data_IF_726896401864
#
_entry.id   IF_726896401864
#
_cell.length_a   1.000
_cell.length_b   1.000
_cell.length_c   1.000
_cell.angle_alpha   90.00
_cell.angle_beta   90.00
_cell.angle_gamma   90.00
#
_symmetry.space_group_name_H-M   'P 1'
#
loop_
_entity.id
_entity.type
_entity.pdbx_description
1 polymer ?
#
# COMPACT_ATOMS: atom_id res chain seq x y z
N UNK A 1 -2.42 -10.79 25.71
CA UNK A 1 -1.99 -10.18 24.46
C UNK A 1 -0.80 -11.45 23.73
N UNK A 2 -0.18 -12.55 24.44
CA UNK A 2 0.59 -13.57 23.89
C UNK A 2 -0.35 -14.46 23.51
N UNK A 3 -1.90 -14.56 23.86
CA UNK A 3 -2.94 -15.50 23.41
C UNK A 3 -3.43 -14.96 21.98
N UNK A 4 -3.81 -13.88 21.91
CA UNK A 4 -4.50 -12.96 21.06
C UNK A 4 -3.39 -13.19 19.35
N UNK A 5 -1.72 -12.81 19.96
CA UNK A 5 -0.93 -13.11 19.08
C UNK A 5 -0.43 -14.49 18.31
N UNK A 6 -0.76 -15.14 18.96
CA UNK A 6 -0.73 -16.41 18.71
C UNK A 6 -2.01 -17.06 17.94
N UNK A 7 -2.72 -16.89 18.45
CA UNK A 7 -4.23 -17.20 17.89
C UNK A 7 -4.65 -16.41 16.60
N UNK A 8 -4.23 -15.32 15.86
CA UNK A 8 -4.41 -14.76 14.85
C UNK A 8 -3.19 -15.11 13.86
N UNK A 9 -1.93 -15.31 14.52
CA UNK A 9 -0.57 -16.25 13.57
C UNK A 9 -1.33 -17.20 13.48
N UNK A 10 -1.83 -17.96 13.74
CA UNK A 10 -1.97 -19.67 13.43
C UNK A 10 -3.23 -19.71 12.92
N UNK A 11 -4.21 -18.67 13.22
CA UNK A 11 -5.38 -18.87 11.58
C UNK A 11 -4.73 -17.94 10.52
N UNK A 12 -3.76 -16.65 10.33
CA UNK A 12 -3.75 -16.49 9.23
C UNK A 12 -2.43 -17.91 8.52
N UNK A 13 -2.07 -18.87 9.22
CA UNK A 13 -1.56 -19.61 8.30
C UNK A 13 -2.12 -20.70 7.61
N UNK A 14 -3.51 -20.72 7.78
CA UNK A 14 -4.26 -21.46 7.28
C UNK A 14 -4.67 -20.94 5.81
N UNK A 15 -4.68 -19.45 5.98
CA UNK A 15 -4.62 -18.33 4.56
C UNK A 15 -3.55 -19.09 3.91
N UNK A 16 -2.66 -18.78 4.14
CA UNK A 16 -0.81 -18.90 3.67
C UNK A 16 -1.00 -20.16 2.60
N UNK A 17 -1.77 -21.07 3.68
CA UNK A 17 -1.36 -22.37 2.83
C UNK A 17 -2.90 -22.52 1.65
N UNK A 18 -3.48 -22.20 1.76
CA UNK A 18 -4.87 -22.42 1.08
C UNK A 18 -4.28 -21.15 -0.57
N UNK A 19 -4.46 -19.80 -0.11
CA UNK A 19 -3.49 -19.10 -0.90
C UNK A 19 -2.46 -19.23 -2.22
N UNK A 20 -1.04 -20.13 -1.30
CA UNK A 20 0.43 -20.63 -1.87
C UNK A 20 -0.57 -22.23 -2.72
N UNK A 21 -1.24 -22.80 -2.52
CA UNK A 21 -1.17 -24.10 -3.35
C UNK A 21 -2.24 -23.29 -4.47
N UNK A 22 -3.69 -21.92 -4.49
CA UNK A 22 -3.91 -21.40 -5.12
C UNK A 22 -2.96 -20.59 -6.28
N UNK A 23 -2.54 -20.32 -5.95
CA UNK A 23 -1.24 -19.35 -6.63
C UNK A 23 -0.04 -20.30 -7.35
N UNK A 24 -0.16 -21.98 -6.87
CA UNK A 24 0.49 -22.82 -7.59
C UNK A 24 -0.15 -23.88 -8.92
N UNK A 25 -1.14 -23.86 -8.58
CA UNK A 25 -2.06 -24.81 -9.31
C UNK A 25 -2.10 -23.62 -10.31
N UNK A 26 -2.87 -21.80 -10.00
CA UNK A 26 -2.49 -20.58 -11.54
C UNK A 26 -1.28 -21.09 -12.29
N UNK A 27 -0.56 -21.13 -11.42
CA UNK A 27 0.96 -21.10 -12.22
C UNK A 27 1.17 -22.26 -13.00
N UNK A 28 1.02 -23.28 -12.58
CA UNK A 28 1.31 -24.72 -13.14
C UNK A 28 -0.69 -24.69 -14.27
N UNK A 29 -1.22 -23.99 -14.45
CA UNK A 29 -2.03 -23.64 -15.91
C UNK A 29 -1.31 -22.76 -16.72
N UNK A 30 -0.53 -22.23 -15.91
CA UNK A 30 0.00 -21.32 -16.86
C UNK A 30 -0.44 -19.70 -17.10
N UNK A 31 -1.41 -19.28 -16.27
CA UNK A 31 -2.32 -18.04 -15.49
C UNK A 31 -1.32 -16.93 -15.09
N UNK A 32 0.13 -17.54 -14.60
CA UNK A 32 0.62 -16.26 -13.58
C UNK A 32 1.94 -15.88 -13.85
N UNK A 33 2.21 -16.59 -15.35
CA UNK A 33 3.25 -15.97 -15.83
C UNK A 33 2.63 -13.89 -16.20
N UNK A 34 4.10 -13.62 -16.47
CA UNK A 34 3.97 -11.81 -16.18
C UNK A 34 5.25 -11.38 -17.64
N UNK A 35 5.25 -12.53 -17.80
CA UNK A 35 6.43 -12.15 -19.08
C UNK A 35 8.03 -12.12 -18.13
N UNK A 36 9.28 -11.57 -19.02
CA UNK A 36 10.76 -11.98 -18.70
C UNK A 36 10.90 -10.75 -17.79
N UNK A 37 11.62 -10.81 -16.47
CA UNK A 37 12.69 -9.48 -15.89
C UNK A 37 13.60 -9.06 -16.99
N UNK A 38 14.44 -7.66 -16.62
CA UNK A 38 15.74 -7.32 -17.37
C UNK A 38 16.61 -8.21 -17.21
N UNK A 39 16.54 -9.39 -16.56
CA UNK A 39 17.62 -10.52 -16.78
C UNK A 39 17.57 -11.75 -17.11
N UNK A 40 16.14 -11.62 -18.17
CA UNK A 40 15.90 -12.93 -18.95
C UNK A 40 14.79 -13.94 -18.20
N UNK A 41 14.89 -13.64 -16.67
CA UNK A 41 14.17 -14.67 -15.61
C UNK A 41 12.52 -14.45 -16.03
N UNK A 42 11.95 -15.79 -15.91
CA UNK A 42 10.60 -15.63 -16.36
C UNK A 42 9.83 -15.35 -15.06
N UNK A 43 9.18 -14.07 -14.99
CA UNK A 43 8.18 -14.02 -14.08
C UNK A 43 6.87 -14.60 -13.65
N UNK A 44 6.80 -15.25 -12.39
CA UNK A 44 5.77 -16.19 -11.86
C UNK A 44 4.86 -15.35 -11.31
N UNK A 45 4.77 -14.00 -10.99
CA UNK A 45 3.66 -12.94 -10.35
C UNK A 45 2.03 -12.92 -10.47
N UNK A 46 1.94 -12.86 -11.97
CA UNK A 46 0.53 -12.17 -12.11
C UNK A 46 -0.73 -12.29 -11.59
N UNK A 47 -0.86 -13.65 -11.40
CA UNK A 47 -1.60 -14.18 -10.54
C UNK A 47 -1.12 -14.74 -8.61
N UNK A 48 -0.90 -13.47 -7.92
CA UNK A 48 -0.70 -13.64 -6.59
C UNK A 48 -1.32 -12.93 -5.56
N UNK A 49 -2.20 -13.70 -4.68
CA UNK A 49 -3.05 -13.56 -3.62
C UNK A 49 -2.12 -13.24 -2.55
N UNK A 50 -0.70 -13.52 -2.04
CA UNK A 50 -0.17 -13.44 -0.66
C UNK A 50 1.07 -13.31 -1.23
N UNK A 51 1.60 -11.87 -0.36
CA UNK A 51 3.41 -12.36 -0.10
C UNK A 51 3.54 -12.10 1.30
N UNK A 52 3.53 -13.19 1.72
CA UNK A 52 4.50 -13.94 3.25
C UNK A 52 5.13 -12.82 3.48
N UNK A 53 6.50 -12.85 3.09
CA UNK A 53 7.12 -11.86 3.27
C UNK A 53 6.97 -10.40 3.80
N UNK A 54 6.35 -9.73 2.81
CA UNK A 54 5.36 -8.45 3.35
C UNK A 54 4.67 -7.99 4.62
N UNK A 55 4.27 -9.28 4.45
CA UNK A 55 3.24 -9.33 5.49
C UNK A 55 4.01 -9.42 7.12
N UNK A 56 4.64 -10.37 7.17
CA UNK A 56 5.42 -10.22 8.41
C UNK A 56 6.72 -9.87 8.41
N UNK A 57 6.87 -9.33 7.68
CA UNK A 57 8.27 -7.75 7.72
C UNK A 57 7.72 -6.91 7.34
N UNK A 58 6.72 -6.34 6.92
CA UNK A 58 6.60 -4.89 7.09
C UNK A 58 6.54 -4.18 7.68
N UNK A 59 6.71 -2.85 7.21
CA UNK A 59 7.34 -2.22 8.08
C UNK A 59 6.26 -0.76 8.60
N UNK A 60 5.20 -0.90 7.52
CA UNK A 60 3.75 -0.14 7.96
C UNK A 60 2.78 -1.17 7.65
N UNK A 61 1.34 -0.84 8.30
CA UNK A 61 0.48 -1.35 8.05
C UNK A 61 -0.12 -1.02 6.78
N UNK A 62 0.42 -0.16 5.87
CA UNK A 62 -0.35 0.10 4.56
C UNK A 62 0.53 -1.30 3.73
N UNK A 63 1.84 -1.24 4.19
CA UNK A 63 2.87 -2.68 3.42
C UNK A 63 2.01 -4.25 3.64
N UNK A 64 1.81 -4.38 4.90
CA UNK A 64 0.93 -5.22 5.50
C UNK A 64 -0.24 -5.71 4.92
N UNK A 65 -1.35 -4.84 4.74
CA UNK A 65 -2.65 -4.59 4.11
C UNK A 65 -2.36 -5.03 2.32
N UNK A 66 -1.63 -4.36 1.53
CA UNK A 66 -1.08 -4.26 0.11
C UNK A 66 -0.73 -5.90 -0.22
N UNK A 67 0.41 -6.70 0.71
CA UNK A 67 0.94 -7.93 0.70
C UNK A 67 -0.35 -8.94 1.18
N UNK A 68 -1.14 -8.77 1.91
CA UNK A 68 -2.41 -9.54 2.21
C UNK A 68 -3.42 -9.47 0.92
N UNK A 69 -3.92 -10.48 0.42
CA UNK A 69 -4.95 -10.07 -0.94
C UNK A 69 -4.82 -9.53 -1.62
N UNK A 70 -3.55 -9.46 -2.36
CA UNK A 70 -3.17 -8.80 -3.22
C UNK A 70 -4.85 -8.92 -4.55
N UNK A 71 -5.04 -10.04 -4.71
CA UNK A 71 -6.18 -10.10 -5.70
C UNK A 71 -7.55 -9.09 -5.50
N UNK A 72 -8.27 -9.57 -4.49
CA UNK A 72 -8.74 -8.66 -3.73
C UNK A 72 -9.02 -6.87 -3.55
N UNK A 73 -7.60 -6.64 -3.46
CA UNK A 73 -7.07 -5.33 -3.01
C UNK A 73 -7.09 -4.57 -4.95
N UNK A 74 -6.57 -5.23 -5.59
CA UNK A 74 -6.70 -4.72 -7.28
C UNK A 74 -8.38 -5.26 -7.53
N UNK A 75 -9.47 -5.70 -7.36
CA UNK A 75 -10.70 -6.05 -7.25
C UNK A 75 -11.19 -4.46 -7.13
N UNK A 76 -11.15 -4.35 -5.33
CA UNK A 76 -11.80 -3.32 -4.61
C UNK A 76 -11.09 -1.97 -5.75
N UNK A 77 -10.07 -1.80 -5.88
CA UNK A 77 -9.57 -1.21 -6.86
C UNK A 77 -10.17 -0.60 -7.87
N UNK A 78 -10.58 -1.68 -9.06
CA UNK A 78 -11.65 -1.41 -10.13
C UNK A 78 -12.49 -0.97 -10.35
N UNK A 79 -13.22 -1.91 -9.10
CA UNK A 79 -14.22 -1.62 -8.75
C UNK A 79 -15.09 -0.88 -7.94
N UNK A 80 -14.15 0.35 -6.95
CA UNK A 80 -14.93 1.32 -6.33
C UNK A 80 -13.77 2.02 -6.22
N UNK A 81 -12.68 2.04 -5.71
CA UNK A 81 -11.59 3.19 -5.64
C UNK A 81 -11.40 4.32 -7.12
N UNK A 82 -11.32 3.54 -8.09
CA UNK A 82 -10.96 3.98 -9.76
C UNK A 82 -12.55 4.63 -9.80
N UNK A 83 -13.34 4.22 -9.72
CA UNK A 83 -14.68 4.85 -10.56
C UNK A 83 -15.72 5.88 -9.03
N UNK A 84 -15.23 5.88 -7.96
CA UNK A 84 -15.17 6.82 -7.38
C UNK A 84 -15.06 8.30 -7.54
N UNK A 85 -16.41 9.01 -7.68
CA UNK A 85 -15.88 10.62 -7.71
C UNK A 85 -15.28 11.05 -6.52
N UNK A 86 -15.48 11.50 -5.31
CA UNK A 86 -15.45 11.71 -3.96
C UNK A 86 -15.46 10.62 -3.33
N UNK A 87 -14.50 10.49 -2.16
CA UNK A 87 -14.44 10.22 -0.82
C UNK A 87 -14.09 8.00 -0.97
N UNK A 88 -13.24 8.20 -2.20
CA UNK A 88 -12.69 6.75 -2.49
C UNK A 88 -12.23 5.92 -1.23
N UNK A 89 -11.46 6.40 -0.19
CA UNK A 89 -11.46 5.68 0.44
C UNK A 89 -12.63 5.02 1.04
N UNK A 90 -13.83 5.68 1.39
CA UNK A 90 -14.91 5.27 2.47
C UNK A 90 -15.61 4.11 1.69
N UNK A 91 -15.75 4.94 0.42
CA UNK A 91 -16.24 3.87 -0.36
C UNK A 91 -15.85 2.28 -0.75
N UNK A 92 -14.60 2.48 -0.91
CA UNK A 92 -14.02 1.34 -0.78
C UNK A 92 -13.77 0.39 0.71
N UNK A 93 -13.38 0.89 1.70
CA UNK A 93 -13.42 0.27 2.93
C UNK A 93 -14.98 -0.02 3.40
N UNK A 94 -16.28 0.51 3.14
CA UNK A 94 -17.53 0.21 2.95
C UNK A 94 -18.04 -1.06 2.00
N UNK A 95 -17.43 -1.16 0.99
CA UNK A 95 -17.51 -2.53 -0.08
C UNK A 95 -16.98 -3.05 0.94
N UNK A 96 -15.90 -3.03 0.93
CA UNK A 96 -14.88 -3.97 1.50
C UNK A 96 -15.53 -4.98 2.83
N UNK A 97 -16.32 -3.97 3.72
CA UNK A 97 -16.93 -4.58 5.11
C UNK A 97 -18.47 -5.35 4.63
N UNK A 98 -18.98 -4.62 3.45
CA UNK A 98 -20.14 -5.42 3.00
C UNK A 98 -19.82 -6.97 2.39
N UNK A 99 -18.23 -6.95 1.77
CA UNK A 99 -18.06 -8.02 1.08
C UNK A 99 -17.51 -9.40 2.01
N UNK A 100 -17.37 -9.08 3.00
CA UNK A 100 -16.94 -9.71 4.82
C UNK A 100 -18.21 -10.40 5.11
N UNK A 101 -19.41 -9.91 5.16
CA UNK A 101 -20.78 -10.29 5.32
C UNK A 101 -21.05 -9.80 6.82
N UNK A 102 -22.40 -9.50 7.34
CA UNK A 102 -23.32 -8.73 8.17
C UNK A 102 -23.30 -9.23 9.41
N UNK A 103 -21.79 -9.51 10.16
CA UNK A 103 -21.09 -9.52 11.34
C UNK A 103 -20.44 -8.38 11.90
N UNK A 104 -21.20 -7.48 13.32
CA UNK A 104 -20.59 -6.34 13.47
C UNK A 104 -19.25 -5.85 13.75
N UNK A 105 -18.56 -7.01 14.13
CA UNK A 105 -17.07 -7.07 13.93
C UNK A 105 -16.32 -6.17 13.07
N UNK A 106 -16.65 -6.90 11.89
CA UNK A 106 -16.18 -6.41 10.40
C UNK A 106 -16.53 -4.90 10.37
N UNK A 107 -17.72 -4.15 10.59
CA UNK A 107 -17.92 -2.95 10.51
C UNK A 107 -16.96 -1.88 11.31
N UNK A 108 -16.64 -2.45 12.62
CA UNK A 108 -15.63 -1.56 13.12
C UNK A 108 -13.89 -1.84 12.50
N UNK A 109 -13.77 -2.88 12.30
CA UNK A 109 -12.93 -3.36 11.82
C UNK A 109 -12.74 -2.37 10.60
N UNK A 110 -13.11 -2.42 9.89
CA UNK A 110 -13.55 -1.45 8.73
C UNK A 110 -13.34 -0.14 8.20
N UNK A 111 -14.33 0.49 9.67
CA UNK A 111 -14.33 1.94 9.94
C UNK A 111 -12.90 2.37 10.87
N UNK A 112 -12.51 1.43 11.59
CA UNK A 112 -11.12 1.79 12.15
C UNK A 112 -9.94 2.26 10.88
N UNK A 113 -10.19 1.01 10.35
CA UNK A 113 -9.02 1.07 9.16
C UNK A 113 -9.27 1.89 8.49
N UNK A 114 -10.38 2.33 7.93
CA UNK A 114 -10.64 3.48 7.38
C UNK A 114 -10.08 4.90 7.61
N UNK A 115 -10.54 5.29 9.15
CA UNK A 115 -9.98 6.32 10.01
C UNK A 115 -8.29 6.32 9.98
N UNK A 116 -7.82 5.37 10.42
CA UNK A 116 -6.37 4.96 9.84
C UNK A 116 -5.84 5.31 9.32
N UNK A 117 -5.76 5.16 7.91
CA UNK A 117 -5.50 5.13 6.62
C UNK A 117 -5.88 6.80 5.56
N UNK A 118 -7.08 7.84 6.61
CA UNK A 118 -7.22 9.25 6.46
C UNK A 118 -6.25 9.93 7.44
N UNK A 119 -5.88 9.25 8.48
CA UNK A 119 -5.10 9.89 9.63
C UNK A 119 -4.21 9.71 9.29
N UNK A 120 -3.21 8.86 8.42
CA UNK A 120 -2.08 8.00 8.39
C UNK A 120 -1.50 9.26 6.72
N UNK A 121 -2.58 9.34 5.39
CA UNK A 121 -2.53 9.99 4.81
C UNK A 121 -2.21 11.81 5.18
N UNK A 122 -3.33 11.97 6.12
CA UNK A 122 -2.79 13.54 6.53
C UNK A 122 -1.40 14.04 7.20
N UNK A 123 -1.14 12.83 8.30
CA UNK A 123 0.02 13.19 8.77
C UNK A 123 1.53 13.15 7.39
N UNK A 124 0.95 12.01 6.66
CA UNK A 124 2.61 12.06 5.68
C UNK A 124 2.48 13.05 4.23
N UNK A 125 1.06 13.96 4.39
CA UNK A 125 1.28 15.22 3.81
C UNK A 125 1.75 16.25 4.45
N UNK A 126 1.14 16.14 5.90
CA UNK A 126 2.09 17.07 6.60
C UNK A 126 3.97 17.15 6.82
N UNK A 127 4.02 15.72 7.72
CA UNK A 127 5.60 15.72 7.26
C UNK A 127 5.94 16.09 5.75
N UNK A 128 5.64 15.26 4.30
CA UNK A 128 6.58 16.17 3.36
C UNK A 128 5.91 17.48 3.17
N UNK A 129 5.31 17.73 3.38
CA UNK A 129 4.85 19.44 3.46
C UNK A 129 5.90 19.86 4.45
N UNK A 130 6.49 19.86 5.71
CA UNK A 130 7.27 20.33 6.30
C UNK A 130 8.79 20.24 5.77
N UNK A 131 8.88 18.98 5.15
CA UNK A 131 10.50 18.81 4.38
C UNK A 131 10.56 19.68 3.39
N UNK A 132 9.61 19.84 2.75
CA UNK A 132 9.82 19.99 1.07
C UNK A 132 10.04 22.60 2.24
N UNK A 133 9.43 22.32 2.91
CA UNK A 133 9.34 23.96 3.23
C UNK A 133 11.00 23.80 4.03
N UNK A 134 11.72 23.22 4.83
CA UNK A 134 12.78 22.93 5.64
C UNK A 134 13.86 23.37 4.39
N UNK A 135 13.43 22.09 2.89
CA UNK A 135 14.22 22.05 2.23
C UNK A 135 14.73 23.58 1.32
N UNK A 136 13.66 24.12 0.84
CA UNK A 136 13.21 25.55 0.68
C UNK A 136 14.45 26.38 1.23
N UNK A 137 13.91 26.23 2.86
CA UNK A 137 14.82 27.15 3.47
C UNK A 137 16.13 27.39 3.11
N UNK A 138 16.50 25.92 3.18
CA UNK A 138 18.16 26.14 3.30
C UNK A 138 18.57 26.34 2.02
N UNK A 139 17.46 26.00 0.52
CA UNK A 139 18.33 26.80 -0.26
C UNK A 139 18.38 28.36 -0.65
N UNK A 140 17.46 28.96 0.09
CA UNK A 140 16.93 30.06 -0.20
C UNK A 140 18.49 30.90 0.66
N UNK A 141 18.79 30.31 2.20
CA UNK A 141 19.92 30.45 2.86
C UNK A 141 21.01 30.56 2.00
N UNK A 142 21.25 29.28 1.37
CA UNK A 142 22.86 29.13 0.85
C UNK A 142 22.69 30.12 -0.57
N UNK A 143 21.37 30.20 -0.99
CA UNK A 143 21.00 31.50 -2.29
C UNK A 143 21.93 33.24 -1.48
N UNK A 144 21.60 33.25 -0.11
CA UNK A 144 21.87 34.54 -0.13
C UNK A 144 22.97 34.99 0.78
N UNK A 145 24.21 33.78 1.01
CA UNK A 145 25.17 33.45 1.32
C UNK A 145 26.40 33.54 0.38
N UNK A 146 25.50 33.75 -1.01
CA UNK A 146 27.06 33.48 -2.40
C UNK A 146 27.12 35.23 -2.33
N UNK A 147 28.45 35.32 -2.75
CA UNK A 147 28.50 36.48 -2.67
C UNK A 147 27.71 37.10 -3.99
N UNK A 148 27.48 38.65 -3.99
CA UNK A 148 27.04 39.45 -5.26
C UNK A 148 27.00 39.27 -6.12
N UNK A 149 28.15 39.19 -6.95
CA UNK A 149 28.28 38.44 -8.19
C UNK A 149 28.49 37.48 -8.99
N UNK A 150 27.86 36.50 -8.23
CA UNK A 150 27.39 35.42 -8.71
C UNK A 150 26.34 35.29 -9.19
N UNK A 151 25.21 35.71 -8.38
CA UNK A 151 23.67 35.69 -8.42
C UNK A 151 23.44 36.04 -10.17
N UNK A 152 24.05 36.98 -10.77
CA UNK A 152 23.56 37.66 -11.75
C UNK A 152 24.13 36.84 -13.12
N UNK A 153 24.36 35.34 -13.22
CA UNK A 153 24.68 34.86 -14.32
C UNK A 153 24.16 33.61 -14.00
N UNK A 154 22.43 33.01 -13.80
CA UNK A 154 21.74 32.05 -13.69
C UNK A 154 20.79 32.62 -14.14
N UNK A 155 20.02 34.14 -15.19
CA UNK A 155 18.98 34.45 -15.19
C UNK A 155 19.22 35.18 -17.08
N UNK A 156 19.58 34.27 -17.65
CA UNK A 156 19.56 34.81 -19.38
C UNK A 156 19.23 33.55 -19.92
N UNK A 157 18.21 33.62 -20.98
CA UNK A 157 17.20 32.64 -21.50
C UNK A 157 18.37 30.99 -22.11
#
# INVERSE_FOLDING_TARGET
MLYIIIVTSLTRHVYYTGWILADGICNMSGMGFNGYDEHGCPKWDLVSNVNVLGIEFGSNLRESLEAWNCGTMKWLRFMVYERAIMQKTLFTYMLSSIWHGFYPGYYVTFVSGAFFTIVARYVSNSTAFSIYYLDCNSRTLDLAMLPSNSAMKLKSP
#
